data_IF_523407703740
#
_entry.id   IF_523407703740
#
_cell.length_a   1.000
_cell.length_b   1.000
_cell.length_c   1.000
_cell.angle_alpha   90.00
_cell.angle_beta   90.00
_cell.angle_gamma   90.00
#
_symmetry.space_group_name_H-M   'P 1'
#
loop_
_entity.id
_entity.type
_entity.pdbx_description
1 polymer ?
#
# COMPACT_ATOMS: atom_id res chain seq x y z
N UNK A 1 -16.06 -5.64 11.82
CA UNK A 1 -15.63 -7.01 11.41
C UNK A 1 -14.21 -7.44 10.77
N UNK A 2 -14.67 -7.29 9.76
CA UNK A 2 -13.84 -7.18 8.15
C UNK A 2 -12.31 -6.90 8.84
N UNK A 3 -11.88 -5.73 8.90
CA UNK A 3 -10.74 -4.72 9.28
C UNK A 3 -10.25 -5.63 10.45
N UNK A 4 -10.75 -6.45 11.30
CA UNK A 4 -9.95 -6.95 12.58
C UNK A 4 -9.13 -8.71 12.59
N UNK A 5 -10.10 -8.65 11.36
CA UNK A 5 -9.45 -10.33 10.65
C UNK A 5 -8.22 -10.31 10.35
N UNK A 6 -8.13 -8.67 9.17
CA UNK A 6 -7.41 -8.72 8.19
C UNK A 6 -6.16 -8.66 9.26
N UNK A 7 -6.04 -7.58 10.14
CA UNK A 7 -4.95 -6.74 10.89
C UNK A 7 -4.79 -8.18 12.02
N UNK A 8 -5.60 -8.86 12.47
CA UNK A 8 -4.41 -10.07 13.39
C UNK A 8 -4.18 -11.11 12.40
N UNK A 9 -4.23 -11.20 11.16
CA UNK A 9 -3.92 -12.15 10.40
C UNK A 9 -2.05 -11.98 10.52
N UNK A 10 -1.53 -10.89 11.17
CA UNK A 10 -0.53 -10.56 11.40
C UNK A 10 0.16 -11.51 12.34
N UNK A 11 1.33 -11.24 12.73
CA UNK A 11 2.08 -11.94 14.12
C UNK A 11 1.69 -13.68 14.08
N UNK A 12 1.21 -14.12 13.24
CA UNK A 12 1.08 -15.34 12.81
C UNK A 12 -0.10 -15.91 13.82
N UNK A 13 -1.41 -14.84 13.46
CA UNK A 13 -2.87 -15.23 13.84
C UNK A 13 -2.67 -15.73 15.55
N UNK A 14 -1.90 -15.24 16.51
CA UNK A 14 -1.76 -14.95 17.65
C UNK A 14 -2.88 -13.96 18.59
N UNK A 15 -3.72 -13.32 17.66
CA UNK A 15 -4.23 -12.42 18.37
C UNK A 15 -3.91 -11.18 19.01
N UNK A 16 -2.87 -11.28 19.02
CA UNK A 16 -1.98 -10.23 19.77
C UNK A 16 -0.88 -9.34 19.08
N UNK A 17 -0.94 -7.92 18.67
CA UNK A 17 0.04 -7.00 18.11
C UNK A 17 0.80 -6.10 18.95
N UNK A 18 1.65 -5.82 18.45
CA UNK A 18 2.75 -4.82 19.55
C UNK A 18 2.28 -3.54 19.23
N UNK A 19 1.90 -2.71 20.13
CA UNK A 19 1.57 -1.20 19.73
C UNK A 19 2.96 -0.60 18.98
N UNK A 20 2.66 0.62 18.30
CA UNK A 20 4.31 1.38 18.10
C UNK A 20 4.21 1.99 19.18
N UNK A 21 5.82 2.39 18.95
CA UNK A 21 6.91 2.89 20.03
C UNK A 21 6.26 4.10 20.96
N UNK A 22 5.27 4.80 19.88
CA UNK A 22 5.07 6.49 20.03
C UNK A 22 4.14 6.12 21.19
N UNK A 23 2.92 4.92 21.05
CA UNK A 23 2.02 4.97 21.66
C UNK A 23 2.59 3.54 23.28
N UNK A 24 3.62 3.91 23.33
CA UNK A 24 4.25 2.45 24.46
C UNK A 24 5.32 3.61 25.38
N UNK A 25 5.44 4.63 24.62
CA UNK A 25 6.87 5.25 25.55
C UNK A 25 5.63 6.30 26.53
N UNK A 26 6.74 6.52 27.69
CA UNK A 26 5.54 7.61 28.61
C UNK A 26 5.86 8.87 28.80
N UNK A 27 7.21 9.00 27.75
CA UNK A 27 7.87 10.39 27.50
C UNK A 27 7.56 11.27 25.98
N UNK A 28 6.58 10.08 25.82
CA UNK A 28 6.24 10.67 24.02
C UNK A 28 4.57 10.99 24.53
N UNK A 29 4.24 12.07 24.41
CA UNK A 29 2.40 12.84 23.85
C UNK A 29 2.05 12.85 22.74
N UNK A 30 1.37 11.75 22.18
CA UNK A 30 0.52 11.33 21.20
C UNK A 30 -0.82 12.17 21.06
N UNK A 31 -1.06 13.62 20.44
CA UNK A 31 -2.22 13.82 19.86
C UNK A 31 -3.09 13.06 18.86
N UNK A 32 -4.10 12.11 18.78
CA UNK A 32 -4.71 11.10 17.86
C UNK A 32 -4.98 12.17 16.64
N UNK A 33 -5.21 13.19 16.47
CA UNK A 33 -5.82 14.06 16.01
C UNK A 33 -5.25 15.19 15.28
N UNK A 34 -3.82 15.30 15.89
CA UNK A 34 -2.53 16.49 15.50
C UNK A 34 -2.45 16.20 14.43
N UNK A 35 -2.44 17.23 13.32
CA UNK A 35 -1.71 17.13 11.96
C UNK A 35 -0.30 17.16 11.84
N UNK A 36 0.54 16.76 12.71
CA UNK A 36 1.63 16.98 13.27
C UNK A 36 2.69 15.67 13.12
N UNK A 37 3.67 15.98 12.58
CA UNK A 37 4.81 14.70 12.31
C UNK A 37 4.96 14.33 14.12
N UNK A 38 4.60 12.70 14.20
CA UNK A 38 5.27 12.20 15.40
C UNK A 38 6.76 11.78 15.30
N UNK A 39 6.99 12.22 17.08
CA UNK A 39 8.63 12.60 16.99
C UNK A 39 9.09 10.80 17.29
N UNK A 40 10.12 10.81 16.15
CA UNK A 40 11.01 9.29 16.21
C UNK A 40 9.82 8.62 14.98
N UNK A 41 8.88 9.52 14.22
CA UNK A 41 7.76 8.43 13.26
C UNK A 41 8.17 8.86 11.79
N UNK A 42 8.53 8.13 11.26
CA UNK A 42 8.81 8.72 9.58
C UNK A 42 7.76 8.72 8.99
N UNK A 43 7.22 9.38 8.62
CA UNK A 43 5.77 9.12 7.93
C UNK A 43 6.16 8.46 6.54
N UNK A 44 5.13 7.77 5.68
CA UNK A 44 5.08 7.33 4.47
C UNK A 44 4.49 7.94 3.31
N UNK A 45 4.58 7.84 2.28
CA UNK A 45 4.07 8.45 0.77
C UNK A 45 3.73 6.79 0.20
N UNK A 46 2.22 6.51 -0.22
CA UNK A 46 2.00 5.38 -0.65
C UNK A 46 1.37 5.49 -1.55
N UNK A 47 1.62 4.93 -2.81
CA UNK A 47 0.72 4.72 -4.21
C UNK A 47 0.79 3.58 -4.59
N UNK A 48 -0.91 3.54 -4.79
CA UNK A 48 -1.46 2.05 -5.46
C UNK A 48 -1.73 2.19 -6.67
N UNK A 49 -1.00 1.43 -7.51
CA UNK A 49 -2.33 1.32 -9.03
C UNK A 49 -2.33 -0.16 -9.51
N UNK A 50 -3.93 0.07 -9.53
CA UNK A 50 -4.41 -1.24 -9.78
C UNK A 50 -4.82 -1.77 -11.23
N UNK A 51 -3.82 -2.88 -12.09
CA UNK A 51 -3.30 -2.92 -13.66
C UNK A 51 -4.94 -3.65 -14.01
N UNK A 52 -5.29 -4.30 -13.40
CA UNK A 52 -5.62 -5.88 -13.82
C UNK A 52 -6.20 -6.65 -12.26
N UNK A 53 -7.29 -7.49 -12.90
CA UNK A 53 -7.64 -8.42 -11.66
C UNK A 53 -7.88 -9.99 -13.02
N UNK A 54 -7.41 -11.08 -12.29
CA UNK A 54 -7.61 -12.35 -12.52
C UNK A 54 -9.29 -13.33 -11.81
N UNK A 55 -9.64 -14.48 -12.74
CA UNK A 55 -10.53 -14.58 -12.07
C UNK A 55 -11.56 -14.43 -11.13
N UNK A 56 -11.86 -13.08 -11.28
CA UNK A 56 -13.26 -12.49 -10.46
C UNK A 56 -14.41 -13.18 -10.86
N UNK A 57 -14.56 -14.44 -11.88
CA UNK A 57 -15.83 -14.29 -12.27
C UNK A 57 -15.96 -15.41 -11.14
N UNK A 58 -15.12 -16.23 -10.72
CA UNK A 58 -15.02 -17.22 -9.34
C UNK A 58 -16.23 -16.87 -8.43
N UNK A 59 -16.15 -15.68 -8.47
CA UNK A 59 -16.42 -14.77 -7.43
C UNK A 59 -17.92 -14.42 -7.12
N UNK A 60 -18.66 -14.93 -7.96
CA UNK A 60 -20.24 -14.73 -8.31
C UNK A 60 -20.78 -15.91 -8.99
N UNK A 61 -21.38 -16.74 -8.44
CA UNK A 61 -22.09 -18.10 -8.79
C UNK A 61 -23.34 -17.66 -9.77
N UNK A 62 -23.87 -16.56 -10.20
CA UNK A 62 -24.81 -16.27 -10.67
C UNK A 62 -25.02 -15.78 -11.44
N UNK A 63 -22.98 -14.72 -11.99
CA UNK A 63 -23.22 -13.94 -13.62
C UNK A 63 -21.68 -14.32 -14.00
N UNK A 64 -21.95 -15.11 -14.92
CA UNK A 64 -20.63 -15.45 -15.76
C UNK A 64 -20.28 -14.12 -16.80
N UNK A 65 -21.05 -12.91 -16.54
CA UNK A 65 -20.31 -11.78 -17.06
C UNK A 65 -20.46 -10.78 -16.33
N UNK A 66 -19.60 -10.91 -14.99
CA UNK A 66 -19.23 -9.95 -14.57
C UNK A 66 -18.63 -8.61 -15.05
N UNK A 67 -19.20 -7.57 -14.39
CA UNK A 67 -19.06 -6.19 -14.40
C UNK A 67 -18.21 -5.67 -13.26
N UNK A 68 -16.75 -5.19 -13.05
CA UNK A 68 -15.93 -4.98 -12.36
C UNK A 68 -15.46 -3.89 -12.04
N UNK A 69 -15.34 -3.10 -10.75
CA UNK A 69 -14.22 -1.76 -10.29
C UNK A 69 -13.64 -2.51 -8.95
N UNK A 70 -12.68 -1.91 -8.76
CA UNK A 70 -11.70 -1.68 -7.56
C UNK A 70 -11.45 -0.15 -6.57
N UNK A 71 -12.00 -0.22 -5.29
CA UNK A 71 -12.11 0.52 -4.63
C UNK A 71 -10.56 0.43 -3.46
N UNK A 72 -10.11 1.48 -2.97
CA UNK A 72 -8.90 1.84 -2.35
C UNK A 72 -9.21 2.38 -1.30
N UNK A 73 -8.97 2.00 0.25
CA UNK A 73 -8.83 2.92 1.34
C UNK A 73 -8.05 2.40 2.37
N UNK A 74 -7.95 3.55 2.76
CA UNK A 74 -6.92 3.52 3.74
C UNK A 74 -7.04 3.80 5.36
N UNK A 75 -7.30 3.21 6.59
CA UNK A 75 -7.83 3.23 7.43
C UNK A 75 -6.47 3.30 8.73
N UNK A 76 -6.31 4.01 9.59
CA UNK A 76 -5.04 4.06 10.41
C UNK A 76 -5.82 5.33 11.69
N UNK A 77 -4.89 6.73 11.99
CA UNK A 77 -5.15 7.26 12.44
C UNK A 77 -6.38 8.17 11.62
N UNK A 78 -7.25 9.19 12.39
CA UNK A 78 -8.53 9.93 11.93
C UNK A 78 -7.99 10.82 10.29
N UNK A 79 -5.98 11.53 10.55
CA UNK A 79 -5.96 12.13 9.35
C UNK A 79 -5.10 10.97 8.27
N UNK A 80 -4.76 9.37 8.41
CA UNK A 80 -4.53 8.69 7.32
C UNK A 80 -5.78 8.33 7.25
N UNK A 81 -7.13 8.31 7.66
CA UNK A 81 -8.15 7.24 7.50
C UNK A 81 -8.65 8.28 5.76
N UNK A 82 -8.45 7.22 4.92
CA UNK A 82 -9.26 7.69 3.25
C UNK A 82 -9.82 6.68 2.64
N UNK A 83 -11.60 6.98 3.01
CA UNK A 83 -12.35 6.15 2.42
C UNK A 83 -13.57 6.75 1.23
N UNK A 84 -13.88 5.36 0.57
CA UNK A 84 -14.74 6.63 -0.65
C UNK A 84 -14.23 7.34 -1.34
N UNK A 85 -13.15 7.80 -1.71
CA UNK A 85 -12.33 8.50 -2.41
C UNK A 85 -11.54 7.71 -3.36
N UNK A 86 -10.90 6.47 -3.70
CA UNK A 86 -10.24 6.10 -4.55
C UNK A 86 -11.07 5.16 -5.35
N UNK A 87 -11.50 4.87 -6.53
CA UNK A 87 -11.89 3.83 -7.43
C UNK A 87 -11.92 3.97 -8.88
N UNK A 88 -11.34 3.06 -9.47
CA UNK A 88 -11.22 2.38 -10.91
C UNK A 88 -12.46 2.46 -11.54
N UNK A 89 -11.94 2.91 -12.61
CA UNK A 89 -13.26 2.49 -13.89
C UNK A 89 -13.98 1.27 -13.69
N UNK A 90 -15.36 0.97 -14.26
CA UNK A 90 -16.01 -0.25 -13.93
C UNK A 90 -15.44 -0.80 -15.51
N UNK A 91 -15.21 -1.91 -15.45
CA UNK A 91 -14.69 -3.30 -16.45
C UNK A 91 -16.23 -4.29 -16.87
N UNK A 92 -16.97 -3.74 -17.92
CA UNK A 92 -17.89 -4.19 -17.99
C UNK A 92 -17.68 -5.89 -18.66
N UNK A 93 -18.60 -6.60 -18.74
CA UNK A 93 -18.79 -8.13 -19.17
C UNK A 93 -17.12 -8.68 -19.22
N UNK A 94 -16.52 -8.74 -17.90
CA UNK A 94 -14.98 -9.40 -17.83
C UNK A 94 -14.57 -9.17 -16.92
N UNK A 95 -15.20 -10.62 -16.02
CA UNK A 95 -14.60 -11.09 -15.22
C UNK A 95 -13.30 -11.94 -14.88
N UNK A 96 -13.06 -12.66 -15.94
CA UNK A 96 -11.79 -13.39 -16.19
C UNK A 96 -10.43 -12.73 -16.36
N UNK A 97 -10.31 -11.82 -16.91
CA UNK A 97 -9.03 -10.47 -16.62
C UNK A 97 -9.41 -9.32 -16.94
N UNK A 98 -10.24 -8.38 -16.08
CA UNK A 98 -10.34 -7.56 -16.29
C UNK A 98 -9.37 -6.16 -16.07
N UNK A 99 -9.02 -5.60 -16.95
CA UNK A 99 -7.86 -4.24 -17.21
C UNK A 99 -8.61 -2.94 -16.69
N UNK A 100 -8.08 -2.63 -14.96
CA UNK A 100 -8.58 -1.64 -14.52
C UNK A 100 -7.70 0.26 -14.89
N UNK A 101 -6.24 -0.36 -15.82
CA UNK A 101 -5.83 0.45 -15.79
C UNK A 101 -5.60 1.02 -17.22
N UNK A 102 -5.43 2.13 -17.67
CA UNK A 102 -5.47 3.31 -18.92
C UNK A 102 -3.94 4.35 -18.46
N UNK A 103 -3.25 4.90 -19.74
CA UNK A 103 -2.50 5.55 -19.58
C UNK A 103 -2.86 7.50 -18.89
N UNK A 104 -3.88 7.49 -19.02
CA UNK A 104 -4.20 8.64 -18.47
C UNK A 104 -4.69 8.06 -17.35
N UNK A 105 -5.05 7.51 -16.62
CA UNK A 105 -5.23 6.93 -15.20
C UNK A 105 -4.02 7.50 -13.86
N UNK A 106 -4.29 8.50 -13.21
CA UNK A 106 -3.32 8.34 -12.56
C UNK A 106 -3.07 7.53 -11.11
N UNK A 107 -1.77 7.00 -10.44
CA UNK A 107 -1.89 6.00 -9.18
C UNK A 107 -3.08 6.65 -8.26
N UNK A 108 -3.30 6.14 -7.49
CA UNK A 108 -4.05 6.18 -5.73
C UNK A 108 -2.69 6.66 -5.42
N UNK A 109 -2.81 8.05 -4.94
CA UNK A 109 -1.78 8.34 -3.80
C UNK A 109 -1.76 9.12 -2.57
N UNK A 110 -1.63 8.78 -1.73
CA UNK A 110 -1.87 8.78 0.37
C UNK A 110 -0.18 9.35 0.56
N UNK A 111 -0.70 10.93 0.35
CA UNK A 111 0.81 11.70 0.00
C UNK A 111 1.56 11.87 1.33
N UNK A 112 0.62 11.80 2.46
CA UNK A 112 1.24 11.98 3.82
C UNK A 112 0.47 10.44 4.77
N UNK A 113 1.27 9.80 4.75
CA UNK A 113 0.38 8.34 6.28
C UNK A 113 1.21 9.07 7.84
N UNK A 114 1.02 9.69 8.46
CA UNK A 114 1.26 10.07 9.74
C UNK A 114 1.89 8.84 10.49
N UNK A 115 0.82 7.75 10.46
CA UNK A 115 1.50 6.89 11.42
C UNK A 115 1.53 4.91 10.29
N UNK A 116 2.52 4.72 10.15
CA UNK A 116 2.16 3.97 8.56
C UNK A 116 2.27 2.50 9.62
N UNK A 117 2.45 2.33 11.19
CA UNK A 117 2.82 1.20 11.63
C UNK A 117 1.12 0.97 12.11
N UNK A 118 0.18 1.97 12.03
CA UNK A 118 -1.13 1.68 12.46
C UNK A 118 -2.05 1.77 11.17
N UNK A 119 -1.83 2.11 9.96
CA UNK A 119 -2.46 2.35 8.91
C UNK A 119 -2.58 0.93 8.21
N UNK A 120 -3.65 0.27 7.79
CA UNK A 120 -4.03 -0.55 6.99
C UNK A 120 -4.62 -0.23 5.84
N UNK A 121 -4.13 -0.70 4.42
CA UNK A 121 -4.54 -0.68 3.15
C UNK A 121 -5.58 -1.51 2.71
N UNK A 122 -6.81 -1.29 2.14
CA UNK A 122 -7.61 -2.24 1.97
C UNK A 122 -8.39 -1.87 0.80
N UNK A 123 -8.32 -3.16 -0.03
CA UNK A 123 -8.14 -3.32 -1.30
C UNK A 123 -9.63 -3.89 -1.82
N UNK A 124 -10.90 -3.33 -2.71
CA UNK A 124 -12.08 -3.83 -2.47
C UNK A 124 -12.37 -4.16 -3.93
N UNK A 125 -13.05 -5.00 -4.30
CA UNK A 125 -13.45 -5.15 -5.66
C UNK A 125 -14.81 -5.38 -5.54
N UNK A 126 -15.84 -5.18 -6.45
CA UNK A 126 -17.35 -4.70 -6.28
C UNK A 126 -17.53 -5.02 -7.57
N UNK A 127 -18.71 -5.65 -7.86
CA UNK A 127 -19.74 -5.22 -9.07
C UNK A 127 -20.36 -4.11 -9.56
N UNK A 128 -20.93 -4.14 -10.70
CA UNK A 128 -21.42 -2.97 -11.13
C UNK A 128 -22.74 -2.71 -10.06
N UNK A 129 -23.03 -3.21 -9.35
CA UNK A 129 -24.63 -2.72 -8.47
C UNK A 129 -23.99 -2.46 -6.92
N UNK A 130 -22.50 -2.28 -6.86
CA UNK A 130 -22.29 -2.38 -6.13
C UNK A 130 -21.83 -3.37 -4.95
N UNK A 131 -22.38 -4.69 -5.07
CA UNK A 131 -22.10 -5.48 -4.63
C UNK A 131 -20.53 -6.26 -3.78
N UNK A 132 -20.32 -6.71 -3.25
CA UNK A 132 -19.01 -6.96 -2.59
C UNK A 132 -18.86 -8.75 -3.16
N UNK A 133 -17.90 -8.58 -3.42
CA UNK A 133 -16.85 -9.71 -4.32
C UNK A 133 -15.61 -10.06 -3.27
N UNK A 134 -14.92 -9.50 -3.33
CA UNK A 134 -13.85 -9.69 -2.44
C UNK A 134 -12.97 -8.12 -1.75
N UNK A 135 -11.84 -8.95 -0.95
CA UNK A 135 -11.35 -8.04 -0.42
C UNK A 135 -9.83 -8.63 -0.23
N UNK A 136 -8.87 -7.41 -0.10
CA UNK A 136 -7.47 -7.49 1.04
C UNK A 136 -7.27 -6.63 1.74
N UNK A 137 -6.79 -6.95 3.07
CA UNK A 137 -6.16 -6.27 4.37
C UNK A 137 -4.50 -6.24 4.03
N UNK A 138 -4.01 -5.26 3.89
CA UNK A 138 -2.79 -5.23 4.22
C UNK A 138 -2.03 -3.99 4.77
N UNK A 139 -1.46 -4.67 5.76
CA UNK A 139 -0.84 -3.19 6.90
C UNK A 139 0.09 -2.38 6.26
N UNK A 140 0.73 -1.03 6.09
CA UNK A 140 1.17 -0.12 5.44
C UNK A 140 2.41 -0.70 5.86
N UNK A 141 2.72 -0.73 7.23
CA UNK A 141 4.06 -1.66 7.04
C UNK A 141 4.69 -2.78 6.40
N UNK A 142 4.21 -3.47 6.45
CA UNK A 142 4.10 -4.73 5.39
C UNK A 142 4.37 -5.01 4.31
N UNK A 143 4.03 -3.68 3.60
CA UNK A 143 4.05 -3.57 2.43
C UNK A 143 5.26 -2.94 1.60
N UNK A 144 5.41 -4.45 0.54
CA UNK A 144 6.64 -3.93 -0.36
C UNK A 144 6.29 -3.75 -1.60
N UNK A 145 7.39 -2.17 -2.05
CA UNK A 145 7.53 -1.96 -3.58
C UNK A 145 7.09 -2.88 -4.52
N UNK A 146 6.89 -2.33 -5.94
CA UNK A 146 7.16 -3.29 -7.27
C UNK A 146 5.53 -3.68 -7.73
N UNK A 147 5.37 -4.70 -8.76
CA UNK A 147 4.48 -5.06 -9.11
C UNK A 147 4.00 -6.62 -8.18
N UNK A 148 2.94 -6.51 -7.75
CA UNK A 148 2.13 -7.70 -7.06
C UNK A 148 1.34 -8.24 -7.46
N UNK A 149 0.85 -9.39 -7.30
CA UNK A 149 -0.58 -10.36 -7.55
C UNK A 149 -0.87 -9.88 -5.78
N UNK A 150 -2.16 -9.90 -5.54
CA UNK A 150 -2.69 -9.59 -4.37
C UNK A 150 -4.01 -10.94 -4.45
N UNK A 151 -3.98 -11.95 -3.89
CA UNK A 151 -5.17 -12.58 -3.74
C UNK A 151 -6.43 -12.37 -2.98
N UNK A 152 -7.26 -12.62 -3.41
CA UNK A 152 -8.73 -11.53 -2.90
C UNK A 152 -9.33 -12.86 -1.85
N UNK A 153 -9.71 -12.38 -0.46
CA UNK A 153 -10.76 -12.95 0.42
C UNK A 153 -11.89 -12.44 0.86
N UNK A 154 -12.65 -13.57 1.51
CA UNK A 154 -13.95 -13.33 1.49
C UNK A 154 -13.79 -12.57 2.88
N UNK A 155 -15.14 -12.04 3.26
CA UNK A 155 -15.68 -11.10 4.36
C UNK A 155 -15.09 -12.04 5.90
N UNK A 156 -14.84 -12.88 5.89
CA UNK A 156 -14.38 -14.04 6.54
C UNK A 156 -13.01 -13.78 6.84
N UNK A 157 -12.25 -13.06 6.08
CA UNK A 157 -10.95 -13.10 5.96
C UNK A 157 -10.12 -14.74 5.10
N UNK A 158 -10.83 -15.70 4.51
CA UNK A 158 -10.19 -16.56 4.03
C UNK A 158 -10.47 -16.56 2.28
N UNK A 159 -9.26 -17.30 1.64
CA UNK A 159 -8.78 -16.65 0.49
C UNK A 159 -10.14 -17.49 -0.38
N UNK A 160 -9.97 -16.87 -1.67
CA UNK A 160 -11.03 -16.60 -2.63
C UNK A 160 -10.48 -17.98 -4.10
N UNK A 161 -9.67 -18.22 -3.87
CA UNK A 161 -9.18 -19.63 -4.53
C UNK A 161 -8.12 -18.61 -5.39
N UNK A 162 -8.30 -18.53 -6.91
CA UNK A 162 -7.28 -18.24 -7.64
C UNK A 162 -7.93 -16.36 -8.30
N UNK A 163 -9.05 -15.86 -7.47
CA UNK A 163 -9.23 -14.84 -7.62
C UNK A 163 -8.40 -13.85 -7.11
N UNK A 164 -7.42 -12.74 -8.18
CA UNK A 164 -6.20 -12.21 -7.32
C UNK A 164 -6.59 -10.22 -8.40
N UNK A 165 -5.90 -10.01 -7.76
CA UNK A 165 -5.81 -8.36 -8.25
C UNK A 165 -3.99 -8.57 -8.77
N UNK A 166 -3.34 -7.52 -9.68
CA UNK A 166 -2.30 -7.46 -10.45
C UNK A 166 -2.23 -5.94 -9.93
N UNK A 167 -1.21 -5.54 -9.14
CA UNK A 167 -0.78 -4.23 -8.78
C UNK A 167 0.44 -3.76 -8.61
N UNK A 168 0.73 -2.47 -8.62
CA UNK A 168 2.05 -1.76 -8.69
C UNK A 168 2.43 -0.58 -7.12
N UNK A 169 2.67 -1.37 -5.95
CA UNK A 169 3.00 -0.43 -4.99
C UNK A 169 4.01 0.18 -5.26
N UNK A 170 4.05 1.59 -4.77
CA UNK A 170 5.31 2.49 -4.28
C UNK A 170 4.90 2.82 -2.56
N UNK A 171 6.07 2.69 -2.13
CA UNK A 171 6.12 3.09 -0.44
C UNK A 171 7.70 3.94 -0.73
N UNK A 172 7.30 5.19 -0.15
CA UNK A 172 8.90 5.92 -0.19
C UNK A 172 8.50 6.63 1.48
N UNK A 173 9.57 7.20 1.81
CA UNK A 173 9.63 7.99 2.97
C UNK A 173 8.80 9.68 2.15
N UNK A 174 7.94 10.57 2.77
CA UNK A 174 7.63 11.51 3.08
C UNK A 174 8.58 12.39 3.53
N UNK A 175 8.27 12.97 2.56
CA UNK A 175 9.47 14.41 2.84
C UNK A 175 8.66 15.46 2.17
N UNK A 176 8.57 16.32 3.36
CA UNK A 176 8.05 17.96 3.33
C UNK A 176 8.51 18.75 2.09
N UNK A 177 7.40 19.35 1.21
CA UNK A 177 8.15 20.31 -0.08
C UNK A 177 9.77 20.86 0.27
N UNK A 178 9.58 21.69 1.17
CA UNK A 178 10.64 22.44 1.89
C UNK A 178 11.75 21.88 1.50
N UNK A 179 11.77 20.47 2.10
CA UNK A 179 13.14 19.79 2.42
C UNK A 179 13.50 18.62 1.46
N UNK A 180 12.95 18.84 0.52
CA UNK A 180 12.98 18.19 -1.28
C UNK A 180 15.15 18.08 -1.31
N UNK A 181 15.13 19.52 -1.63
CA UNK A 181 16.39 20.02 -2.11
C UNK A 181 17.39 19.37 -0.80
N UNK A 182 17.42 19.69 0.38
CA UNK A 182 18.35 19.20 1.35
C UNK A 182 18.54 17.83 1.46
N UNK A 183 17.05 16.93 1.14
CA UNK A 183 17.12 15.34 1.14
C UNK A 183 17.92 14.73 -0.43
N UNK A 184 17.54 15.49 -1.34
CA UNK A 184 18.52 15.03 -2.57
C UNK A 184 19.83 15.63 -2.29
N UNK A 185 20.35 16.34 -1.95
CA UNK A 185 21.87 16.95 -1.75
C UNK A 185 22.43 15.81 -0.33
N UNK A 186 21.52 15.19 0.75
CA UNK A 186 22.22 14.43 1.36
C UNK A 186 22.56 12.95 0.73
N UNK A 187 21.29 12.69 -0.09
CA UNK A 187 21.82 11.56 -0.56
C UNK A 187 22.85 11.32 -1.90
N UNK A 188 22.84 12.05 -2.54
CA UNK A 188 23.73 12.62 -3.64
C UNK A 188 25.24 12.73 -2.98
N UNK A 189 25.37 13.52 -2.16
CA UNK A 189 26.71 13.60 -1.66
C UNK A 189 27.14 12.24 -1.14
N UNK A 190 26.11 11.49 -0.63
CA UNK A 190 26.83 9.93 -0.44
C UNK A 190 26.96 9.29 -1.81
N UNK A 191 26.56 9.74 -2.97
CA UNK A 191 26.72 8.43 -3.74
C UNK A 191 28.65 9.64 -4.53
N UNK A 192 28.53 11.31 -4.15
CA UNK A 192 30.05 11.52 -4.51
C UNK A 192 30.99 10.87 -3.86
N UNK A 193 30.93 10.96 -2.20
CA UNK A 193 31.78 10.13 -1.23
C UNK A 193 32.03 8.68 -2.08
N UNK A 194 31.39 7.73 -2.17
CA UNK A 194 31.73 6.52 -2.84
C UNK A 194 32.08 6.26 -3.79
N UNK A 195 32.16 7.61 -5.09
CA UNK A 195 32.37 7.81 -6.47
C UNK A 195 33.89 8.03 -5.86
N UNK A 196 34.50 8.70 -5.24
CA UNK A 196 36.19 9.57 -4.78
C UNK A 196 36.60 8.18 -3.96
N UNK A 197 35.86 7.57 -2.79
CA UNK A 197 36.89 6.67 -2.34
C UNK A 197 37.10 5.43 -3.37
N UNK A 198 36.12 4.83 -4.17
CA UNK A 198 36.34 3.61 -5.10
C UNK A 198 37.26 4.11 -6.05
N UNK A 199 37.48 5.63 -6.10
CA UNK A 199 38.66 6.11 -7.24
C UNK A 199 39.91 6.36 -6.24
N UNK A 200 40.20 6.08 -5.26
CA UNK A 200 41.41 6.24 -4.25
C UNK A 200 41.87 4.65 -3.93
N UNK A 201 41.09 4.20 -3.77
CA UNK A 201 41.72 2.41 -3.33
C UNK A 201 41.67 1.39 -4.28
N UNK A 202 41.33 1.53 -5.72
CA UNK A 202 42.07 0.60 -6.38
C UNK A 202 42.76 0.84 -7.79
N UNK A 203 44.06 1.17 -7.81
CA UNK A 203 44.68 1.50 -8.99
C UNK A 203 45.56 -0.56 -9.00
N UNK A 204 44.37 -0.84 -9.86
CA UNK A 204 44.89 -2.71 -9.82
C UNK A 204 44.41 -2.16 -11.64
N UNK A 205 45.98 -1.94 -12.14
CA UNK A 205 45.79 -2.36 -13.72
C UNK A 205 45.67 -3.58 -13.72
N UNK A 206 44.49 -4.22 -15.01
CA UNK A 206 44.77 -5.35 -15.44
C UNK A 206 45.06 -5.37 -16.57
N UNK A 207 46.65 -6.48 -17.01
CA UNK A 207 47.17 -6.39 -18.25
C UNK A 207 46.23 -7.25 -19.44
N UNK A 208 46.54 -6.98 -20.44
CA UNK A 208 45.62 -7.52 -21.74
C UNK A 208 45.29 -8.91 -21.76
#
# INVERSE_FOLDING_TARGET
MQLNLGFFELNGRSGYLLKPQCMRRMDIHLDPFADETIENVVPNTVTIRIISGQLLSTLSDKDRRLSTYVEVEMYGLPIDTVTHKFRTKTVRNNGINPVYWDENSSPFEFQKVVLPQLAILRLIVKDENGRFLGHRLLPVAALRAGYRHIPLRNPANQPLGLATLFVRIGVRHFIPDVHTVFFHLVINNYNGIFSKVFSQVLPVSFPR
#
